data_IF_691842244259
#
_entry.id   IF_691842244259
#
_cell.length_a   1.000
_cell.length_b   1.000
_cell.length_c   1.000
_cell.angle_alpha   90.00
_cell.angle_beta   90.00
_cell.angle_gamma   90.00
#
_symmetry.space_group_name_H-M   'P 1'
#
loop_
_entity.id
_entity.type
_entity.pdbx_description
1 polymer ?
#
# COMPACT_ATOMS: atom_id res chain seq x y z
N UNK A 1 59.28 -5.62 13.25
CA UNK A 1 58.66 -4.69 11.53
C UNK A 1 57.37 -5.57 12.13
N UNK A 2 56.33 -4.86 12.43
CA UNK A 2 54.70 -5.45 13.08
C UNK A 2 53.76 -5.16 11.67
N UNK A 3 53.12 -5.90 10.68
CA UNK A 3 52.52 -5.39 10.37
C UNK A 3 51.16 -5.63 10.17
N UNK A 4 50.16 -4.55 10.55
CA UNK A 4 49.03 -4.66 11.32
C UNK A 4 48.13 -4.32 10.40
N UNK A 5 47.89 -5.17 9.77
CA UNK A 5 46.64 -6.07 8.63
C UNK A 5 45.48 -4.95 8.93
N UNK A 6 44.79 -4.27 8.84
CA UNK A 6 43.60 -2.92 8.90
C UNK A 6 42.34 -3.39 7.76
N UNK A 7 41.80 -4.52 8.41
CA UNK A 7 40.64 -5.01 7.58
C UNK A 7 39.37 -4.10 7.25
N UNK A 8 38.96 -3.58 6.36
CA UNK A 8 37.57 -2.40 6.70
C UNK A 8 36.58 -3.20 6.79
N UNK A 9 35.97 -2.94 7.78
CA UNK A 9 34.34 -3.31 7.69
C UNK A 9 33.80 -2.82 7.24
N UNK A 10 32.59 -3.48 6.08
CA UNK A 10 32.40 -3.15 5.19
C UNK A 10 30.80 -3.27 5.86
N UNK A 11 30.09 -1.37 6.37
CA UNK A 11 28.78 -1.52 6.83
C UNK A 11 27.84 -1.96 5.70
N UNK A 12 27.51 -2.93 5.14
CA UNK A 12 26.06 -3.17 3.95
C UNK A 12 25.45 -2.46 5.01
N UNK A 13 24.65 -1.33 4.31
CA UNK A 13 23.24 -0.89 4.87
C UNK A 13 22.47 -1.77 4.15
N UNK A 14 21.35 -2.67 4.66
CA UNK A 14 20.70 -3.68 4.80
C UNK A 14 19.48 -2.18 4.60
N UNK A 15 18.70 -2.24 3.50
CA UNK A 15 17.87 -1.62 2.81
C UNK A 15 16.44 -3.02 3.07
N UNK A 16 16.01 -2.01 4.74
CA UNK A 16 14.82 -3.01 5.21
C UNK A 16 13.47 -2.86 4.61
N UNK A 17 12.96 -3.39 3.05
CA UNK A 17 11.65 -3.54 2.56
C UNK A 17 10.69 -3.72 3.79
N UNK A 18 10.30 -2.80 4.17
CA UNK A 18 9.46 -2.44 5.66
C UNK A 18 8.17 -2.82 4.86
N UNK A 19 7.58 -4.04 4.76
CA UNK A 19 6.66 -4.01 3.81
C UNK A 19 5.15 -4.39 4.71
N UNK A 20 5.39 -3.97 6.36
CA UNK A 20 4.37 -3.85 7.12
C UNK A 20 4.91 -3.97 8.77
N UNK A 21 4.44 -3.04 9.26
CA UNK A 21 4.40 -2.83 11.16
C UNK A 21 3.39 -3.76 11.52
N UNK A 22 3.99 -4.90 11.55
CA UNK A 22 2.77 -5.66 12.86
C UNK A 22 2.61 -5.20 14.04
N UNK A 23 1.57 -4.49 14.91
CA UNK A 23 1.39 -3.69 16.25
C UNK A 23 1.97 -5.16 16.77
N UNK A 24 1.57 -4.99 18.16
CA UNK A 24 2.27 -5.63 19.19
C UNK A 24 1.20 -6.61 19.71
N UNK A 25 2.01 -7.70 20.26
CA UNK A 25 1.46 -8.72 20.44
C UNK A 25 -0.45 -9.03 20.99
N UNK A 26 -0.58 -9.67 19.73
CA UNK A 26 -1.96 -10.27 19.86
C UNK A 26 -2.37 -10.49 18.82
N UNK A 27 -2.48 -12.07 18.66
CA UNK A 27 -3.76 -12.59 17.30
C UNK A 27 -5.00 -11.59 16.98
N UNK A 28 -4.58 -10.68 16.08
CA UNK A 28 -5.42 -9.69 15.68
C UNK A 28 -6.42 -10.70 14.92
N UNK A 29 -7.77 -10.92 15.72
CA UNK A 29 -8.43 -11.99 14.67
C UNK A 29 -10.21 -11.38 14.42
N UNK A 30 -10.18 -10.69 12.75
CA UNK A 30 -11.28 -10.15 12.86
C UNK A 30 -12.28 -11.13 12.07
N UNK A 31 -13.19 -11.47 12.10
CA UNK A 31 -14.50 -12.04 11.86
C UNK A 31 -15.07 -11.40 10.44
N UNK A 32 -15.54 -9.87 10.68
CA UNK A 32 -16.02 -9.27 9.88
C UNK A 32 -15.31 -8.24 9.73
N UNK A 33 -14.80 -7.33 8.76
CA UNK A 33 -13.87 -6.31 8.03
C UNK A 33 -14.92 -5.44 7.23
N UNK A 34 -14.85 -4.06 6.63
CA UNK A 34 -15.11 -3.00 6.08
C UNK A 34 -14.28 -2.58 5.70
N UNK A 35 -14.60 -2.41 3.76
CA UNK A 35 -13.48 -1.75 3.26
C UNK A 35 -13.87 -1.02 2.46
N UNK A 36 -13.11 0.24 3.10
CA UNK A 36 -13.80 1.86 2.70
C UNK A 36 -13.31 2.48 1.12
N UNK A 37 -13.79 3.01 0.65
CA UNK A 37 -13.48 3.73 -0.90
C UNK A 37 -11.84 3.93 -0.81
N UNK A 38 -11.10 2.95 -1.37
CA UNK A 38 -9.72 3.59 -1.96
C UNK A 38 -9.22 5.18 -2.29
N UNK A 39 -8.60 5.77 -1.68
CA UNK A 39 -8.25 7.39 -2.32
C UNK A 39 -6.88 7.40 -2.79
N UNK A 40 -7.04 8.31 -3.91
CA UNK A 40 -5.53 8.88 -4.80
C UNK A 40 -5.10 10.22 -3.48
N UNK A 41 -3.71 10.46 -3.05
CA UNK A 41 -3.65 11.37 -2.22
C UNK A 41 -2.67 12.12 -3.19
N UNK A 42 -2.66 13.38 -4.28
CA UNK A 42 -2.43 14.31 -4.56
C UNK A 42 -1.66 14.84 -4.29
N UNK A 43 -0.43 15.71 -4.29
CA UNK A 43 0.21 16.90 -3.83
C UNK A 43 -0.40 17.94 -4.19
N UNK A 44 -0.59 18.97 -3.14
CA UNK A 44 -0.77 20.63 -3.69
C UNK A 44 0.53 21.19 -4.05
N UNK A 45 0.02 21.87 -5.38
CA UNK A 45 1.31 22.11 -6.15
C UNK A 45 1.75 22.94 -5.23
N UNK A 46 1.88 23.32 -4.17
CA UNK A 46 2.73 24.15 -3.14
C UNK A 46 3.72 23.40 -2.61
N UNK A 47 3.49 22.11 -2.36
CA UNK A 47 4.72 21.25 -1.50
C UNK A 47 5.74 20.59 -2.08
N UNK A 48 6.09 20.82 -2.99
CA UNK A 48 7.08 20.02 -3.89
C UNK A 48 6.60 18.58 -4.09
N UNK A 49 5.44 17.90 -4.22
CA UNK A 49 5.07 16.84 -4.35
C UNK A 49 5.48 16.18 -2.79
N UNK A 50 5.19 16.03 -1.69
CA UNK A 50 5.49 16.02 -0.61
C UNK A 50 3.72 15.84 0.41
N UNK A 51 3.55 15.05 0.57
CA UNK A 51 1.82 14.40 1.36
C UNK A 51 1.85 13.49 2.38
N UNK A 52 1.42 14.05 3.32
CA UNK A 52 0.88 13.05 4.52
C UNK A 52 0.40 12.47 4.57
N UNK A 53 -0.14 11.05 4.74
CA UNK A 53 -0.86 10.09 4.80
C UNK A 53 -2.08 9.99 5.91
N UNK A 54 -2.97 10.25 5.64
CA UNK A 54 -4.35 10.83 6.32
C UNK A 54 -3.99 10.16 8.00
N UNK A 55 -4.24 8.99 7.69
CA UNK A 55 -4.28 8.35 9.13
C UNK A 55 -3.26 7.97 9.47
N UNK A 56 -1.70 7.43 9.21
CA UNK A 56 -0.37 7.30 9.88
C UNK A 56 0.47 8.87 10.35
N UNK A 57 -0.09 9.88 9.47
CA UNK A 57 0.83 11.05 9.41
C UNK A 57 2.56 10.80 8.38
N UNK A 58 3.02 9.64 8.19
CA UNK A 58 3.81 9.13 7.26
C UNK A 58 4.12 10.06 5.92
N UNK A 59 5.03 10.67 5.70
CA UNK A 59 5.15 11.20 4.47
C UNK A 59 5.89 10.78 2.94
N UNK A 60 5.29 10.63 2.13
CA UNK A 60 5.40 10.20 0.96
C UNK A 60 5.57 11.08 -0.49
N UNK A 61 6.46 10.55 -1.29
CA UNK A 61 6.66 11.54 -2.54
C UNK A 61 5.64 10.81 -3.58
N UNK A 62 4.60 12.08 -3.72
CA UNK A 62 3.42 11.98 -4.83
C UNK A 62 3.46 12.35 -5.70
N UNK A 63 3.00 11.74 -6.83
CA UNK A 63 3.15 12.56 -8.21
C UNK A 63 1.44 12.32 -8.65
N UNK A 64 0.78 12.92 -9.21
CA UNK A 64 -0.54 12.99 -9.80
C UNK A 64 -0.75 12.00 -10.85
N UNK A 65 -1.44 11.32 -10.92
CA UNK A 65 -1.66 9.84 -11.90
C UNK A 65 -2.86 10.75 -12.70
N UNK A 66 -2.92 10.03 -14.10
CA UNK A 66 -4.63 10.18 -14.63
C UNK A 66 -4.70 8.71 -14.66
N UNK A 67 -6.17 8.98 -14.50
CA UNK A 67 -7.08 8.11 -14.66
C UNK A 67 -8.02 7.66 -12.80
N UNK A 68 -8.07 6.43 -12.52
CA UNK A 68 -8.28 6.15 -11.01
C UNK A 68 -7.66 5.09 -10.52
N UNK A 69 -6.40 5.38 -10.25
CA UNK A 69 -5.51 4.32 -9.37
C UNK A 69 -5.70 3.59 -8.09
N UNK A 70 -6.54 4.46 -7.26
CA UNK A 70 -7.36 4.00 -6.45
C UNK A 70 -8.02 3.03 -6.38
N UNK A 71 -9.01 2.64 -7.24
CA UNK A 71 -10.05 1.89 -8.03
C UNK A 71 -9.07 0.59 -8.19
N UNK A 72 -8.43 0.94 -9.16
CA UNK A 72 -7.31 -0.40 -9.25
C UNK A 72 -6.83 -0.95 -8.46
N UNK A 73 -5.73 -0.06 -7.12
CA UNK A 73 -5.41 -1.02 -5.96
C UNK A 73 -6.39 -1.51 -5.26
N UNK A 74 -8.20 -1.18 -4.98
CA UNK A 74 -8.98 -1.49 -4.48
C UNK A 74 -9.57 -2.73 -5.04
N UNK A 75 -9.50 -2.85 -6.49
CA UNK A 75 -10.24 -3.37 -7.25
C UNK A 75 -8.88 -5.28 -6.74
N UNK A 76 -7.62 -4.90 -7.18
CA UNK A 76 -6.64 -5.88 -6.29
C UNK A 76 -6.28 -6.13 -5.26
N UNK A 77 -6.44 -5.59 -4.44
CA UNK A 77 -6.65 -6.05 -3.04
C UNK A 77 -7.94 -6.91 -2.43
N UNK A 78 -8.83 -6.82 -2.87
CA UNK A 78 -9.81 -7.21 -2.75
C UNK A 78 -9.52 -8.93 -3.42
N UNK A 79 -10.00 -8.98 -4.75
CA UNK A 79 -9.12 -10.04 -5.28
C UNK A 79 -8.19 -10.86 -4.44
N UNK A 80 -6.88 -10.55 -4.05
CA UNK A 80 -6.10 -11.46 -3.08
C UNK A 80 -6.62 -11.62 -2.20
N UNK A 81 -7.19 -10.30 -1.28
CA UNK A 81 -7.80 -10.70 0.22
C UNK A 81 -8.51 -11.92 0.34
N UNK A 82 -9.51 -12.61 -0.94
CA UNK A 82 -10.36 -12.97 -1.14
C UNK A 82 -9.63 -14.40 -1.17
N UNK A 83 -8.50 -14.88 -1.53
CA UNK A 83 -7.86 -15.83 -2.14
C UNK A 83 -7.34 -16.27 -0.81
N UNK A 84 -6.47 -15.40 -0.03
CA UNK A 84 -5.70 -14.96 1.20
C UNK A 84 -6.21 -15.66 2.34
N UNK A 85 -7.91 -14.99 2.52
CA UNK A 85 -8.95 -15.11 3.24
C UNK A 85 -9.88 -15.49 3.07
N UNK A 86 -10.22 -16.87 2.84
CA UNK A 86 -11.71 -16.69 2.09
C UNK A 86 -12.62 -17.37 3.19
N UNK A 87 -12.33 -17.43 4.42
CA UNK A 87 -13.30 -17.48 5.30
C UNK A 87 -13.87 -15.79 5.90
N UNK A 88 -13.08 -14.87 5.93
CA UNK A 88 -12.98 -13.23 6.25
C UNK A 88 -14.49 -13.37 5.70
N UNK A 89 -15.54 -12.65 6.32
CA UNK A 89 -16.50 -11.24 6.16
C UNK A 89 -16.27 -10.16 5.38
N UNK A 90 -16.34 -9.76 4.40
CA UNK A 90 -15.86 -8.63 3.96
C UNK A 90 -16.92 -8.26 3.18
N UNK A 91 -16.95 -6.46 3.75
CA UNK A 91 -18.25 -5.73 3.06
C UNK A 91 -17.66 -4.58 2.57
N UNK A 92 -17.88 -4.26 1.15
CA UNK A 92 -17.73 -3.60 0.21
C UNK A 92 -18.43 -3.08 -0.52
N UNK A 93 -17.91 -2.28 -1.87
CA UNK A 93 -18.55 -1.41 -2.86
C UNK A 93 -19.68 -0.66 -2.48
N UNK A 94 -20.65 -0.55 -3.37
CA UNK A 94 -21.33 0.88 -2.95
C UNK A 94 -22.21 0.94 -1.46
N UNK A 95 -22.26 -0.27 -0.94
CA UNK A 95 -22.94 -0.18 0.58
C UNK A 95 -22.16 0.41 1.51
N UNK A 96 -20.71 0.44 1.16
CA UNK A 96 -19.41 0.67 2.01
C UNK A 96 -19.46 2.32 1.56
N UNK A 97 -19.55 2.75 0.18
CA UNK A 97 -19.39 3.90 -0.49
C UNK A 97 -20.34 5.07 -0.01
N UNK A 98 -22.16 4.58 0.73
CA UNK A 98 -22.69 5.20 0.41
C UNK A 98 -22.76 5.88 2.23
N UNK A 99 -22.44 4.53 2.65
CA UNK A 99 -22.26 5.11 4.54
C UNK A 99 -20.72 6.12 5.01
N UNK A 100 -19.88 5.86 3.58
CA UNK A 100 -18.55 6.31 3.75
C UNK A 100 -18.87 7.91 3.42
N UNK A 101 -19.57 8.36 1.94
CA UNK A 101 -19.73 9.50 1.67
C UNK A 101 -20.59 10.11 2.89
N UNK A 102 -21.49 9.72 3.30
CA UNK A 102 -22.62 10.13 4.04
C UNK A 102 -21.63 10.80 5.57
N UNK A 103 -21.17 10.01 6.15
CA UNK A 103 -20.43 10.79 7.38
C UNK A 103 -19.45 11.52 7.23
N UNK A 104 -18.63 11.26 6.26
CA UNK A 104 -17.27 12.07 5.44
C UNK A 104 -18.17 13.87 5.38
N UNK A 105 -19.29 13.47 4.61
CA UNK A 105 -20.01 14.86 4.01
C UNK A 105 -20.46 15.98 5.30
N UNK A 106 -21.33 15.37 6.29
CA UNK A 106 -21.91 15.29 7.58
C UNK A 106 -20.47 16.63 8.64
N UNK A 107 -19.43 16.17 8.74
CA UNK A 107 -18.48 15.85 9.41
C UNK A 107 -16.94 16.45 8.84
N UNK A 108 -17.29 17.77 8.55
CA UNK A 108 -16.36 18.73 8.19
C UNK A 108 -15.01 18.71 9.23
N UNK A 109 -15.03 18.53 10.74
CA UNK A 109 -14.11 18.79 11.08
C UNK A 109 -13.70 17.77 12.39
N UNK A 110 -13.96 16.47 11.54
CA UNK A 110 -13.48 15.09 12.33
C UNK A 110 -12.48 14.55 11.76
N UNK A 111 -11.41 13.63 12.07
CA UNK A 111 -10.39 13.31 11.74
C UNK A 111 -10.97 12.16 10.94
N UNK A 112 -9.91 11.95 9.58
CA UNK A 112 -9.98 10.19 8.91
C UNK A 112 -10.68 9.10 9.40
N UNK A 113 -9.46 9.22 10.69
CA UNK A 113 -9.76 7.90 11.58
C UNK A 113 -11.10 8.06 12.44
N UNK A 114 -11.63 9.02 12.76
CA UNK A 114 -12.74 8.86 13.50
C UNK A 114 -13.90 8.88 12.33
N UNK A 115 -13.66 9.40 11.54
CA UNK A 115 -14.98 8.75 9.69
C UNK A 115 -14.89 7.46 9.68
N UNK A 116 -13.83 6.58 9.94
CA UNK A 116 -13.68 4.93 9.59
C UNK A 116 -14.17 4.36 10.31
N UNK A 117 -13.79 4.98 11.73
CA UNK A 117 -14.18 4.05 12.93
C UNK A 117 -15.95 4.46 12.91
N UNK A 118 -16.44 5.39 12.36
CA UNK A 118 -18.28 5.18 12.50
C UNK A 118 -18.67 4.47 11.57
N UNK A 119 -18.14 4.71 10.05
CA UNK A 119 -18.37 3.63 8.89
C UNK A 119 -18.24 2.29 9.97
N UNK A 120 -17.37 1.95 10.14
CA UNK A 120 -17.37 0.14 10.58
C UNK A 120 -18.34 -0.02 11.65
N UNK A 121 -18.54 0.85 12.53
CA UNK A 121 -19.45 0.95 13.44
C UNK A 121 -20.95 0.56 13.12
N UNK A 122 -21.35 1.65 11.82
CA UNK A 122 -22.93 1.29 11.48
C UNK A 122 -22.75 0.05 10.19
N UNK A 123 -21.60 -0.43 9.90
CA UNK A 123 -21.93 -1.47 9.14
C UNK A 123 -21.63 -2.84 9.88
N UNK A 124 -21.28 -2.73 11.04
CA UNK A 124 -21.44 -3.48 12.44
C UNK A 124 -20.17 -4.55 11.84
N UNK A 125 -18.80 -3.89 11.50
CA UNK A 125 -17.79 -4.26 10.90
C UNK A 125 -16.66 -3.95 12.21
N UNK A 126 -16.07 -5.03 12.79
CA UNK A 126 -15.08 -5.14 13.40
C UNK A 126 -13.26 -4.53 13.19
N UNK A 127 -12.98 -4.66 11.85
CA UNK A 127 -12.27 -3.36 11.54
C UNK A 127 -12.67 -2.70 10.04
N UNK A 128 -11.67 -1.93 9.57
CA UNK A 128 -12.30 -0.93 8.45
C UNK A 128 -10.69 -0.47 7.69
N UNK A 129 -10.70 -1.26 6.59
CA UNK A 129 -9.36 -1.10 6.04
C UNK A 129 -9.28 0.17 5.11
N UNK A 130 -8.58 0.82 4.90
CA UNK A 130 -8.36 2.06 4.16
C UNK A 130 -7.41 1.82 3.33
N UNK A 131 -7.00 2.82 1.76
CA UNK A 131 -6.04 2.09 0.63
C UNK A 131 -5.80 3.68 0.14
N UNK A 132 -4.74 4.01 0.12
CA UNK A 132 -3.68 5.54 -0.41
C UNK A 132 -3.27 5.08 -1.31
N UNK A 133 -3.06 5.63 -2.66
CA UNK A 133 -2.67 5.63 -3.54
C UNK A 133 -1.59 7.29 -3.60
N UNK A 134 -0.42 7.41 -3.59
CA UNK A 134 0.46 8.20 -3.17
C UNK A 134 1.31 8.56 -4.90
N UNK A 135 1.99 7.68 -5.84
CA UNK A 135 2.27 7.60 -7.42
C UNK A 135 1.62 6.11 -7.28
N UNK A 136 1.35 6.38 -9.04
CA UNK A 136 0.88 5.74 -10.10
C UNK A 136 1.20 6.10 -11.11
N UNK A 137 2.42 5.62 -11.70
CA UNK A 137 3.11 6.16 -12.91
C UNK A 137 3.17 5.24 -13.84
N UNK A 138 2.57 5.11 -15.59
CA UNK A 138 2.40 4.11 -16.09
C UNK A 138 4.13 3.63 -16.68
N UNK A 139 4.71 3.14 -17.17
CA UNK A 139 5.82 2.93 -18.25
C UNK A 139 6.00 3.69 -19.27
N UNK A 140 6.62 4.34 -19.74
CA UNK A 140 6.57 5.12 -21.37
C UNK A 140 8.06 4.60 -22.36
N UNK A 141 7.27 4.30 -23.39
CA UNK A 141 8.51 3.75 -24.18
C UNK A 141 7.82 2.05 -25.29
N UNK A 142 8.96 1.60 -25.71
CA UNK A 142 8.59 0.20 -26.18
C UNK A 142 9.23 -1.00 -25.91
N UNK A 143 9.34 -1.96 -25.99
CA UNK A 143 9.22 -2.78 -24.93
C UNK A 143 10.55 -3.25 -25.01
N UNK A 144 11.42 -2.88 -25.46
CA UNK A 144 13.28 -3.29 -25.26
C UNK A 144 13.92 -1.83 -24.80
N UNK A 145 13.29 -0.31 -24.64
CA UNK A 145 13.49 1.02 -24.62
C UNK A 145 12.42 1.10 -24.07
N UNK A 146 12.71 1.55 -22.27
CA UNK A 146 11.93 2.26 -21.55
C UNK A 146 12.51 3.60 -21.64
N UNK A 147 11.50 4.57 -21.42
CA UNK A 147 12.30 5.70 -21.48
C UNK A 147 11.75 6.70 -19.66
N UNK A 148 10.66 5.92 -19.20
CA UNK A 148 10.47 6.13 -17.59
C UNK A 148 9.55 4.86 -17.24
N UNK A 149 10.02 4.63 -15.99
CA UNK A 149 9.63 3.34 -15.73
C UNK A 149 8.34 3.14 -15.04
N UNK A 150 7.41 2.12 -14.83
CA UNK A 150 6.38 2.27 -14.10
C UNK A 150 7.15 2.59 -12.59
N UNK A 151 5.76 3.13 -11.80
CA UNK A 151 6.62 3.39 -10.51
C UNK A 151 5.00 3.71 -9.82
N UNK A 152 5.16 2.74 -8.96
CA UNK A 152 3.95 2.85 -7.42
C UNK A 152 3.94 2.67 -6.36
N UNK A 153 3.25 3.55 -5.74
CA UNK A 153 3.36 4.01 -4.08
C UNK A 153 2.17 3.82 -3.53
N UNK A 154 1.71 3.07 -2.74
CA UNK A 154 0.70 3.07 -1.95
C UNK A 154 0.98 2.70 -0.29
N UNK A 155 0.39 2.93 0.73
CA UNK A 155 -0.59 1.94 1.77
C UNK A 155 -1.90 1.80 1.97
N UNK A 156 -1.84 0.75 2.65
CA UNK A 156 -3.35 -0.08 3.21
C UNK A 156 -3.26 0.04 4.78
N UNK A 157 -4.29 0.27 5.31
CA UNK A 157 -4.58 0.27 6.63
C UNK A 157 -5.51 -0.46 6.88
N UNK A 158 -5.04 -1.55 8.38
CA UNK A 158 -6.19 -1.64 9.71
C UNK A 158 -6.84 -0.96 10.32
N UNK A 159 -7.95 -0.63 10.55
CA UNK A 159 -8.01 0.15 11.83
C UNK A 159 -9.37 -0.63 12.46
N UNK A 160 -9.42 -0.77 13.91
CA UNK A 160 -10.03 -1.61 14.56
C UNK A 160 -10.99 -0.69 15.11
N UNK A 161 -12.56 -0.77 14.83
CA UNK A 161 -13.65 0.19 15.54
C UNK A 161 -13.41 0.14 16.46
N UNK A 162 -13.90 -0.71 17.71
CA UNK A 162 -13.98 -0.45 18.61
C UNK A 162 -13.18 0.33 19.69
N UNK A 163 -11.89 0.92 19.40
CA UNK A 163 -11.12 1.97 19.55
C UNK A 163 -10.37 2.96 19.07
N UNK A 164 -10.69 2.59 17.15
CA UNK A 164 -9.87 3.82 16.31
C UNK A 164 -8.43 3.40 16.63
N UNK A 165 -7.62 2.24 16.70
CA UNK A 165 -6.38 2.11 16.75
C UNK A 165 -6.19 1.58 15.03
N UNK A 166 -5.26 2.03 14.75
CA UNK A 166 -4.18 1.34 13.30
C UNK A 166 -3.71 0.19 13.81
N UNK A 167 -4.17 -0.71 13.51
CA UNK A 167 -3.79 -2.69 14.22
C UNK A 167 -2.92 -2.91 12.93
N UNK A 168 -2.87 -2.70 11.68
CA UNK A 168 -1.98 -2.78 11.01
C UNK A 168 -1.78 -2.01 9.77
N UNK A 169 -0.66 -1.77 9.07
CA UNK A 169 -0.29 -1.37 7.71
C UNK A 169 0.59 -1.87 6.96
N UNK A 170 0.25 -2.15 5.40
CA UNK A 170 0.61 -2.57 4.44
C UNK A 170 1.02 -1.57 3.80
N UNK A 171 2.64 -1.44 3.40
CA UNK A 171 3.30 0.04 2.68
C UNK A 171 4.07 -0.96 1.23
N UNK A 172 4.03 -0.17 0.48
CA UNK A 172 5.13 -0.52 -1.14
C UNK A 172 5.30 0.74 -1.82
N UNK A 173 6.24 1.14 -1.95
CA UNK A 173 6.70 2.01 -2.81
C UNK A 173 8.04 1.25 -3.94
N UNK A 174 7.93 1.11 -4.86
CA UNK A 174 8.82 0.99 -5.93
C UNK A 174 8.52 1.61 -6.91
N UNK A 175 9.68 1.65 -7.55
CA UNK A 175 10.09 2.07 -9.01
C UNK A 175 10.80 0.93 -9.88
N UNK A 176 10.25 0.18 -11.38
CA UNK A 176 11.04 -0.61 -11.63
C UNK A 176 12.39 -0.13 -12.20
N UNK A 177 13.57 -0.77 -11.81
CA UNK A 177 14.75 -0.46 -12.41
C UNK A 177 15.03 -0.82 -13.59
N UNK A 178 15.88 -0.22 -14.31
CA UNK A 178 16.43 -0.94 -15.95
C UNK A 178 17.45 -1.74 -15.82
N UNK A 179 17.40 -2.59 -16.63
CA UNK A 179 17.87 -3.98 -16.71
C UNK A 179 19.54 -3.47 -16.78
N UNK A 180 20.09 -1.90 -17.28
CA UNK A 180 21.20 -1.32 -16.81
C UNK A 180 21.85 -1.26 -15.69
N UNK A 181 20.47 -0.36 -14.78
CA UNK A 181 20.95 -0.07 -13.33
C UNK A 181 21.44 -1.78 -12.65
N UNK A 182 21.26 -2.70 -12.74
CA UNK A 182 21.89 -3.99 -11.59
C UNK A 182 21.51 -5.07 -12.09
N UNK A 183 23.16 -5.62 -12.80
CA UNK A 183 23.50 -6.88 -14.09
C UNK A 183 23.55 -7.96 -12.25
N UNK A 184 23.09 -7.29 -11.15
CA UNK A 184 23.03 -8.84 -10.20
C UNK A 184 21.37 -9.30 -9.63
N UNK A 185 20.70 -8.43 -10.72
CA UNK A 185 18.87 -8.79 -10.30
C UNK A 185 18.93 -10.03 -12.04
N UNK A 186 19.59 -9.78 -12.79
CA UNK A 186 19.34 -10.51 -13.55
C UNK A 186 18.48 -12.05 -13.50
N UNK A 187 18.37 -12.37 -12.50
CA UNK A 187 18.39 -13.86 -11.99
C UNK A 187 16.52 -13.63 -11.56
N UNK A 188 16.18 -12.53 -11.42
CA UNK A 188 14.70 -12.29 -10.72
C UNK A 188 14.31 -11.52 -12.36
N UNK A 189 15.12 -10.81 -13.13
CA UNK A 189 14.26 -10.38 -14.37
C UNK A 189 13.89 -11.87 -15.57
N UNK A 190 14.80 -12.53 -15.48
CA UNK A 190 14.69 -13.74 -16.40
C UNK A 190 13.18 -14.92 -15.58
N UNK A 191 12.96 -14.90 -14.88
CA UNK A 191 12.17 -15.00 -13.58
C UNK A 191 10.75 -14.92 -14.08
N UNK A 192 10.83 -13.48 -13.98
CA UNK A 192 9.69 -12.43 -14.95
C UNK A 192 9.66 -11.94 -16.60
N UNK A 193 10.10 -13.32 -17.01
CA UNK A 193 10.21 -13.33 -18.78
C UNK A 193 10.63 -12.07 -19.19
N UNK A 194 11.67 -11.37 -18.59
CA UNK A 194 12.83 -10.32 -19.21
C UNK A 194 11.80 -9.15 -19.06
N UNK A 195 10.11 -9.07 -18.92
CA UNK A 195 9.51 -8.14 -19.65
C UNK A 195 8.97 -6.98 -18.56
N UNK A 196 8.82 -5.34 -19.16
CA UNK A 196 8.71 -4.30 -18.20
C UNK A 196 7.14 -4.40 -17.88
N UNK A 197 6.80 -4.69 -16.56
CA UNK A 197 5.60 -4.85 -16.19
C UNK A 197 4.76 -3.39 -16.18
N UNK A 198 3.54 -2.95 -16.37
CA UNK A 198 2.58 -2.43 -15.84
C UNK A 198 2.51 -1.76 -14.53
N UNK A 199 1.92 -0.49 -14.53
CA UNK A 199 2.09 0.35 -13.52
C UNK A 199 1.21 -0.89 -12.35
N UNK A 200 -0.38 -1.38 -12.85
CA UNK A 200 -1.18 -2.13 -12.48
C UNK A 200 -0.66 -3.97 -12.05
N UNK A 201 0.16 -4.12 -12.98
CA UNK A 201 0.62 -5.22 -12.61
C UNK A 201 2.33 -4.95 -11.37
N UNK A 202 2.76 -4.51 -11.32
CA UNK A 202 3.37 -3.74 -9.64
C UNK A 202 2.58 -3.54 -8.64
N UNK A 203 1.30 -3.29 -8.98
CA UNK A 203 0.64 -2.96 -8.03
C UNK A 203 -0.49 -3.98 -7.53
N UNK A 204 -0.32 -5.10 -8.36
CA UNK A 204 -0.33 -6.34 -7.69
C UNK A 204 0.57 -7.32 -7.38
N UNK A 205 2.02 -7.14 -7.80
CA UNK A 205 2.87 -7.46 -6.54
C UNK A 205 3.21 -6.69 -5.76
N UNK A 206 2.86 -5.33 -5.31
CA UNK A 206 3.17 -4.94 -3.94
C UNK A 206 1.79 -4.82 -3.07
N UNK A 207 0.11 -5.26 -3.39
CA UNK A 207 -0.46 -6.49 -2.70
C UNK A 207 -0.37 -7.58 -2.38
N UNK A 208 0.11 -8.84 -3.19
CA UNK A 208 0.54 -9.83 -2.71
C UNK A 208 1.50 -9.65 -1.64
N UNK A 209 2.45 -8.87 -1.80
CA UNK A 209 3.77 -8.83 -0.58
C UNK A 209 3.19 -8.19 0.93
N UNK A 210 2.19 -6.84 0.65
CA UNK A 210 1.92 -6.51 2.10
C UNK A 210 0.74 -7.72 2.57
N UNK A 211 0.02 -7.92 1.99
CA UNK A 211 -1.06 -9.32 2.43
C UNK A 211 -0.43 -10.07 2.97
N UNK A 212 0.50 -10.40 3.05
CA UNK A 212 1.53 -11.66 3.92
C UNK A 212 1.86 -11.36 5.19
N UNK A 213 1.36 -10.32 5.57
CA UNK A 213 1.80 -9.43 7.16
C UNK A 213 0.12 -9.50 7.37
N UNK A 214 -0.61 -9.10 6.44
CA UNK A 214 -2.31 -8.73 6.98
C UNK A 214 -2.59 -9.85 8.14
N UNK A 215 -3.57 -9.23 8.74
CA UNK A 215 -3.66 -10.32 10.11
C UNK A 215 -5.55 -10.80 10.24
N UNK A 216 -5.22 -12.18 10.40
CA UNK A 216 -6.38 -13.07 10.42
C UNK A 216 -5.70 -14.82 10.21
N UNK A 217 -6.80 -15.36 10.52
CA UNK A 217 -5.67 -17.10 9.96
C UNK A 217 -6.46 -16.81 8.88
N UNK A 218 -5.20 -17.70 8.03
CA UNK A 218 -5.64 -17.88 6.61
C UNK A 218 -6.48 -19.18 6.57
#
# INVERSE_FOLDING_TARGET
>A
MSLCLVLPLIVGCHYREDSGIPLPEGKIAFDRIAVAPFQQVAPEESLGGAVRCPLCGMTFNATGSPGHPEQVLERLFLEELEKERPKLNVISGERVAGVYRRISSDSLTISQREVLQRVGSELGAEGVVAGYVYRFRERKGVSYTVEQPASVTFEIHLLRVSDGALVWRGSFDKTQSSLMENLFLFASFFRGKGKWVTAEELTGEGVEQVLKTFPGQP
#
